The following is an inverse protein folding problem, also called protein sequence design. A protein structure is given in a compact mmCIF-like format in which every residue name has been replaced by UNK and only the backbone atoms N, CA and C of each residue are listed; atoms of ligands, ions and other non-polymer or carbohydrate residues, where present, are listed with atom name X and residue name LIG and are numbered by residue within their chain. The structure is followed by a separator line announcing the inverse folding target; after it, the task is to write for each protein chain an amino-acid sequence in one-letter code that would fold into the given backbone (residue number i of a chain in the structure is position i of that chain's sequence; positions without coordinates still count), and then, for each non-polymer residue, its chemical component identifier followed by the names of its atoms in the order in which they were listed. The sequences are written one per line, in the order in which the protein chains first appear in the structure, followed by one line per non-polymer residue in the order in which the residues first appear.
data_IF_210855793971
#
_entry.id   IF_210855793971
#
_cell.length_a   1.000
_cell.length_b   1.000
_cell.length_c   1.000
_cell.angle_alpha   90.00
_cell.angle_beta   90.00
_cell.angle_gamma   90.00
#
_symmetry.space_group_name_H-M   'P 1'
#
loop_
_entity.id
_entity.type
_entity.pdbx_description
1 polymer ?
#
# COMPACT_ATOMS: atom_id res chain seq x y z
N UNK A 1 11.57 -0.10 -17.32
CA UNK A 1 11.29 -1.27 -17.92
C UNK A 1 9.77 -1.61 -16.63
N UNK A 2 8.59 -1.63 -17.33
CA UNK A 2 7.62 -1.28 -16.60
C UNK A 2 6.58 -2.75 -16.58
N UNK A 3 7.29 -3.76 -16.30
CA UNK A 3 6.64 -4.71 -16.73
C UNK A 3 6.50 -5.81 -15.65
N UNK A 4 6.03 -5.74 -14.38
CA UNK A 4 5.65 -6.02 -13.08
C UNK A 4 4.13 -6.21 -12.46
N UNK A 5 3.28 -5.82 -13.75
CA UNK A 5 1.80 -5.96 -13.12
C UNK A 5 1.22 -5.86 -14.78
N UNK A 6 1.80 -7.26 -15.26
CA UNK A 6 0.37 -7.80 -16.39
C UNK A 6 0.42 -9.02 -16.29
N UNK A 7 0.75 -10.20 -16.13
CA UNK A 7 0.85 -11.47 -15.87
C UNK A 7 0.12 -11.49 -13.97
N UNK A 8 -1.40 -11.48 -13.92
CA UNK A 8 -1.81 -11.99 -12.32
C UNK A 8 -1.27 -13.29 -12.43
N UNK A 9 -0.88 -12.94 -10.94
CA UNK A 9 -0.18 -14.57 -10.64
C UNK A 9 -1.17 -15.49 -10.08
N UNK A 10 -1.34 -16.89 -10.54
CA UNK A 10 -2.59 -18.16 -10.46
C UNK A 10 -2.30 -17.95 -8.69
N UNK A 11 -3.88 -17.98 -8.41
CA UNK A 11 -4.20 -17.61 -6.37
C UNK A 11 -4.95 -18.43 -5.89
N UNK A 12 -5.05 -19.29 -4.77
CA UNK A 12 -5.78 -20.11 -4.78
C UNK A 12 -7.18 -19.70 -4.61
N UNK A 13 -8.37 -20.59 -4.48
CA UNK A 13 -9.81 -19.73 -4.40
C UNK A 13 -9.83 -19.71 -3.11
N UNK A 14 -9.31 -20.27 -2.20
CA UNK A 14 -9.41 -20.18 -0.61
C UNK A 14 -8.60 -18.72 0.00
N UNK A 15 -7.90 -18.21 -0.89
CA UNK A 15 -7.21 -17.05 -0.24
C UNK A 15 -8.02 -15.96 -0.95
N UNK A 16 -8.45 -16.40 -2.28
CA UNK A 16 -9.47 -15.23 -3.08
C UNK A 16 -10.88 -15.35 -2.65
N UNK A 17 -11.39 -16.19 -1.48
CA UNK A 17 -12.25 -15.72 -0.83
C UNK A 17 -12.34 -15.48 0.41
N UNK A 18 -10.71 -14.96 0.67
CA UNK A 18 -10.66 -14.32 1.82
C UNK A 18 -10.22 -12.92 1.32
N UNK A 19 -9.33 -12.54 0.29
CA UNK A 19 -9.27 -11.06 -0.17
C UNK A 19 -10.65 -10.65 -0.65
N UNK A 20 -11.93 -11.64 -1.26
CA UNK A 20 -12.51 -11.26 -2.18
C UNK A 20 -13.67 -12.25 -1.41
N UNK A 21 -14.49 -11.88 -0.41
CA UNK A 21 -15.16 -13.25 0.15
C UNK A 21 -16.24 -12.97 -1.28
N UNK A 22 -16.69 -13.97 -2.21
CA UNK A 22 -18.04 -14.02 -2.28
C UNK A 22 -18.86 -12.97 -2.82
N UNK A 23 -18.96 -12.25 -4.25
CA UNK A 23 -19.59 -11.14 -3.94
C UNK A 23 -19.60 -9.75 -3.66
N UNK A 24 -19.58 -8.48 -4.84
CA UNK A 24 -19.00 -7.07 -4.23
C UNK A 24 -20.29 -6.59 -3.79
N UNK A 25 -20.79 -7.52 -2.59
CA UNK A 25 -22.15 -6.73 -1.60
C UNK A 25 -20.94 -5.56 -0.85
N UNK A 26 -20.70 -4.54 -1.64
CA UNK A 26 -20.43 -3.01 -1.06
C UNK A 26 -18.84 -3.19 -1.34
N UNK A 27 -18.14 -2.65 -2.61
CA UNK A 27 -17.39 -1.59 -2.80
C UNK A 27 -17.72 -0.33 -2.04
N UNK A 28 -17.88 -0.42 -0.94
CA UNK A 28 -18.02 0.89 0.24
C UNK A 28 -17.09 2.55 -0.40
N UNK A 29 -17.42 3.68 -1.02
CA UNK A 29 -16.76 4.53 -0.90
C UNK A 29 -16.82 4.95 0.42
N UNK A 30 -15.31 5.01 0.92
CA UNK A 30 -15.11 5.67 1.93
C UNK A 30 -14.43 6.90 1.78
N UNK A 31 -14.86 8.22 1.37
CA UNK A 31 -14.52 8.88 0.97
C UNK A 31 -13.36 9.38 -0.03
N UNK A 32 -13.14 11.06 0.13
CA UNK A 32 -12.09 11.36 -0.64
C UNK A 32 -10.77 11.46 0.79
N UNK A 33 -9.60 11.00 -0.11
CA UNK A 33 -8.33 11.11 0.80
C UNK A 33 -7.23 11.96 0.11
N UNK A 34 -7.05 13.40 0.77
CA UNK A 34 -6.55 14.27 -0.34
C UNK A 34 -4.72 13.99 0.46
N UNK A 35 -3.81 13.67 -0.25
CA UNK A 35 -2.62 13.77 -0.26
C UNK A 35 -1.63 14.74 -0.45
N UNK A 36 -1.15 15.72 0.51
CA UNK A 36 0.05 16.82 -0.01
C UNK A 36 0.85 16.07 -0.37
N UNK A 37 1.04 15.78 -1.92
CA UNK A 37 2.15 15.54 -3.00
C UNK A 37 3.83 15.95 -2.92
N UNK A 38 3.45 17.72 -2.40
CA UNK A 38 4.54 18.32 -2.23
C UNK A 38 5.20 18.04 -0.97
N UNK A 39 4.36 17.56 0.26
CA UNK A 39 4.88 17.49 1.55
C UNK A 39 5.49 16.17 1.68
N UNK A 40 5.12 15.42 0.95
CA UNK A 40 5.00 13.83 0.91
C UNK A 40 6.95 13.11 0.41
N UNK A 41 6.52 14.22 -1.03
CA UNK A 41 8.22 14.15 -1.95
C UNK A 41 8.97 14.70 -0.87
N UNK A 42 8.99 15.89 -0.07
CA UNK A 42 10.09 16.52 0.43
C UNK A 42 10.60 15.50 1.80
N UNK A 43 10.01 14.79 1.73
CA UNK A 43 10.46 13.51 3.26
C UNK A 43 11.14 12.14 2.43
N UNK A 44 11.45 12.32 1.15
CA UNK A 44 12.35 11.33 0.42
C UNK A 44 13.73 11.43 0.83
N UNK A 45 14.59 10.51 0.76
CA UNK A 45 16.19 11.11 -0.02
C UNK A 45 16.48 10.75 -0.78
N UNK A 46 18.06 11.19 -1.46
CA UNK A 46 18.28 11.23 -2.80
C UNK A 46 17.78 10.12 -3.45
N UNK A 47 17.46 8.77 -3.01
CA UNK A 47 17.09 7.54 -3.94
C UNK A 47 15.48 7.92 -4.21
N UNK A 48 15.09 8.24 -3.47
CA UNK A 48 13.46 8.08 -3.47
C UNK A 48 13.07 7.50 -2.36
N UNK A 49 13.42 7.41 -1.12
CA UNK A 49 13.33 6.71 -0.08
C UNK A 49 12.56 7.03 1.28
N UNK A 50 11.95 6.70 2.27
CA UNK A 50 11.59 7.61 3.07
C UNK A 50 12.42 6.86 3.99
N UNK A 51 13.65 7.68 5.11
CA UNK A 51 14.25 7.14 5.58
C UNK A 51 13.85 6.24 6.30
N UNK A 52 14.49 4.68 6.99
CA UNK A 52 14.09 4.22 8.17
C UNK A 52 13.91 5.29 9.67
N UNK A 53 12.60 4.75 10.09
CA UNK A 53 12.26 5.34 11.40
C UNK A 53 13.25 4.37 12.72
N UNK A 54 14.15 5.18 13.09
CA UNK A 54 14.61 4.61 14.04
C UNK A 54 14.15 4.24 15.17
N UNK A 55 13.78 2.81 16.01
CA UNK A 55 13.16 2.61 16.87
C UNK A 55 13.33 3.66 18.06
N UNK A 56 12.16 3.84 19.18
CA UNK A 56 12.53 5.40 20.00
C UNK A 56 13.08 4.03 20.72
N UNK A 57 14.36 4.85 21.62
CA UNK A 57 15.00 4.47 22.73
C UNK A 57 14.26 3.80 23.65
N UNK A 58 14.32 2.68 24.61
CA UNK A 58 14.15 1.92 25.40
C UNK A 58 13.47 3.19 26.33
N UNK A 59 13.06 3.30 27.37
CA UNK A 59 13.05 4.55 28.77
C UNK A 59 13.27 3.54 29.61
N UNK A 60 15.33 3.93 30.10
CA UNK A 60 15.47 3.79 31.51
C UNK A 60 14.21 4.23 32.45
#
# INVERSE_FOLDING_TARGET
MTALRRAGRPTDDELLARIWPSHHADVNFCGTHSVDIDGELAKLDTDGYRPLRLPRPARG
#
